data_IF_198586706539
#
_entry.id   IF_198586706539
#
_cell.length_a   1.000
_cell.length_b   1.000
_cell.length_c   1.000
_cell.angle_alpha   90.00
_cell.angle_beta   90.00
_cell.angle_gamma   90.00
#
_symmetry.space_group_name_H-M   'P 1'
#
loop_
_entity.id
_entity.type
_entity.pdbx_description
1 polymer ?
#
# COMPACT_ATOMS: atom_id res chain seq x y z
N UNK A 1 -66.54 -77.78 -4.44
CA UNK A 1 -65.80 -78.25 -3.61
C UNK A 1 -64.29 -77.27 -3.48
N UNK A 2 -63.38 -77.71 -4.53
CA UNK A 2 -62.80 -76.91 -5.04
C UNK A 2 -63.00 -75.25 -4.89
N UNK A 3 -63.69 -74.86 -5.65
CA UNK A 3 -63.55 -73.28 -5.61
C UNK A 3 -64.08 -72.89 -4.51
N UNK A 4 -64.81 -73.23 -3.68
CA UNK A 4 -65.38 -72.87 -2.23
C UNK A 4 -63.66 -73.13 -0.77
N UNK A 5 -62.93 -74.35 -1.54
CA UNK A 5 -62.12 -74.77 -0.46
C UNK A 5 -60.84 -73.43 -0.63
N UNK A 6 -60.53 -73.07 -2.35
CA UNK A 6 -59.64 -72.22 -2.57
C UNK A 6 -60.10 -70.92 -2.42
N UNK A 7 -61.28 -70.73 -2.29
CA UNK A 7 -62.11 -69.11 -1.60
C UNK A 7 -61.78 -69.16 -0.23
N UNK A 8 -61.85 -70.02 0.50
CA UNK A 8 -61.91 -70.13 1.86
C UNK A 8 -59.90 -70.16 2.32
N UNK A 9 -59.76 -70.71 1.92
CA UNK A 9 -57.78 -70.60 1.83
C UNK A 9 -57.33 -69.38 1.72
N UNK A 10 -58.02 -68.92 0.71
CA UNK A 10 -57.70 -67.04 0.08
C UNK A 10 -58.43 -66.12 1.11
N UNK A 11 -59.53 -66.91 1.49
CA UNK A 11 -59.72 -65.62 2.74
C UNK A 11 -59.50 -66.33 4.08
N UNK A 12 -58.80 -67.21 4.12
CA UNK A 12 -57.64 -67.47 5.46
C UNK A 12 -56.23 -67.14 5.49
N UNK A 13 -55.79 -66.70 4.24
CA UNK A 13 -54.85 -66.07 3.92
C UNK A 13 -54.58 -65.00 4.02
N UNK A 14 -56.08 -64.40 3.64
CA UNK A 14 -55.72 -63.15 3.79
C UNK A 14 -55.78 -62.29 5.61
N UNK A 15 -56.68 -63.16 6.08
CA UNK A 15 -56.78 -62.57 7.67
C UNK A 15 -55.87 -62.89 8.59
N UNK A 16 -54.67 -63.37 7.90
CA UNK A 16 -53.44 -63.73 8.82
C UNK A 16 -52.04 -63.91 7.81
N UNK A 17 -51.36 -63.32 7.27
CA UNK A 17 -50.42 -63.31 6.16
C UNK A 17 -49.50 -64.32 6.73
N UNK A 18 -49.05 -64.99 5.46
CA UNK A 18 -48.04 -66.11 6.06
C UNK A 18 -47.21 -65.75 6.10
N UNK A 19 -46.21 -66.68 7.06
CA UNK A 19 -44.45 -65.73 7.11
C UNK A 19 -44.00 -65.41 6.23
N UNK A 20 -43.65 -66.27 5.37
CA UNK A 20 -43.42 -65.92 3.68
C UNK A 20 -43.81 -64.12 3.63
N UNK A 21 -44.65 -63.88 3.56
CA UNK A 21 -45.13 -62.68 3.07
C UNK A 21 -44.41 -61.40 3.79
N UNK A 22 -44.74 -61.49 5.14
CA UNK A 22 -43.62 -60.43 6.07
C UNK A 22 -42.31 -60.90 6.05
N UNK A 23 -41.91 -61.87 5.88
CA UNK A 23 -40.14 -61.78 5.34
C UNK A 23 -39.93 -61.19 4.28
N UNK A 24 -40.76 -61.57 2.85
CA UNK A 24 -40.52 -60.88 1.94
C UNK A 24 -40.32 -59.31 2.17
N UNK A 25 -41.53 -58.52 3.00
CA UNK A 25 -41.74 -57.16 3.40
C UNK A 25 -40.59 -56.67 4.13
N UNK A 26 -40.09 -57.32 5.05
CA UNK A 26 -38.63 -57.28 5.87
C UNK A 26 -37.60 -57.16 5.02
N UNK A 27 -36.88 -58.04 3.69
CA UNK A 27 -36.34 -58.36 3.10
C UNK A 27 -36.13 -57.14 2.40
N UNK A 28 -37.31 -56.41 1.31
CA UNK A 28 -37.47 -55.13 0.90
C UNK A 28 -37.11 -54.22 1.89
N UNK A 29 -37.38 -54.16 2.86
CA UNK A 29 -36.89 -52.95 3.84
C UNK A 29 -34.94 -52.97 4.38
N UNK A 30 -34.64 -54.45 4.60
CA UNK A 30 -33.05 -54.37 4.08
C UNK A 30 -32.38 -53.95 3.20
N UNK A 31 -33.13 -54.37 1.77
CA UNK A 31 -32.73 -53.57 0.59
C UNK A 31 -32.40 -52.34 0.17
N UNK A 32 -33.87 -51.45 0.69
CA UNK A 32 -34.17 -49.91 0.60
C UNK A 32 -32.82 -49.47 1.81
N UNK A 33 -32.68 -50.31 3.26
CA UNK A 33 -31.87 -49.43 3.75
C UNK A 33 -30.48 -49.72 3.51
N UNK A 34 -30.10 -51.02 2.48
CA UNK A 34 -28.65 -51.24 2.30
C UNK A 34 -28.41 -50.09 1.01
N UNK A 35 -29.17 -49.89 0.08
CA UNK A 35 -29.24 -48.64 -1.08
C UNK A 35 -29.10 -47.51 -0.89
N UNK A 36 -29.97 -47.28 0.66
CA UNK A 36 -29.83 -46.04 0.88
C UNK A 36 -28.44 -45.51 1.69
N UNK A 37 -28.04 -46.47 2.55
CA UNK A 37 -26.41 -45.84 3.19
C UNK A 37 -25.37 -46.28 2.03
N UNK A 38 -25.52 -46.80 1.27
CA UNK A 38 -24.65 -46.82 -0.04
C UNK A 38 -24.60 -45.23 -0.61
N UNK A 39 -25.80 -45.01 -1.15
CA UNK A 39 -25.95 -43.40 -1.20
C UNK A 39 -25.46 -42.92 -0.76
N UNK A 40 -25.64 -42.22 0.43
CA UNK A 40 -24.67 -41.66 1.65
C UNK A 40 -23.60 -41.86 1.85
N UNK A 41 -22.94 -42.92 1.61
CA UNK A 41 -21.55 -43.27 1.64
C UNK A 41 -20.68 -42.59 0.40
N UNK A 42 -21.39 -42.39 -1.06
CA UNK A 42 -20.71 -41.57 -1.90
C UNK A 42 -21.20 -40.21 -2.05
N UNK A 43 -21.82 -39.68 -0.86
CA UNK A 43 -21.72 -38.11 -0.95
C UNK A 43 -20.46 -37.90 -0.17
N UNK A 44 -19.46 -36.85 -1.36
CA UNK A 44 -18.46 -36.34 -1.03
C UNK A 44 -18.59 -34.68 0.26
N UNK A 45 -19.72 -34.30 0.16
CA UNK A 45 -19.95 -33.07 0.47
C UNK A 45 -20.42 -33.66 2.22
N UNK A 46 -20.86 -34.51 2.29
CA UNK A 46 -20.79 -34.90 3.77
C UNK A 46 -19.04 -35.67 4.84
N UNK A 47 -19.59 -35.23 6.07
CA UNK A 47 -18.01 -35.69 7.03
C UNK A 47 -18.83 -37.09 7.23
N UNK A 48 -17.71 -37.66 7.83
CA UNK A 48 -18.00 -38.82 8.39
C UNK A 48 -18.88 -39.00 9.75
N UNK A 49 -18.70 -38.42 10.23
CA UNK A 49 -19.91 -37.78 11.46
C UNK A 49 -21.32 -37.60 10.93
N UNK A 50 -21.55 -37.26 9.83
CA UNK A 50 -22.31 -36.73 9.11
C UNK A 50 -23.30 -37.75 8.77
N UNK A 51 -22.43 -38.77 7.70
CA UNK A 51 -22.62 -40.25 7.14
C UNK A 51 -22.87 -40.99 8.69
N UNK A 52 -22.65 -40.87 9.41
CA UNK A 52 -22.66 -42.04 10.16
C UNK A 52 -24.02 -41.64 11.55
N UNK A 53 -24.30 -40.48 12.10
CA UNK A 53 -25.67 -40.07 12.01
C UNK A 53 -26.59 -40.15 10.87
N UNK A 54 -27.05 -40.17 9.64
CA UNK A 54 -28.06 -40.24 8.68
C UNK A 54 -28.14 -42.00 8.69
N UNK A 55 -26.72 -43.10 8.75
CA UNK A 55 -27.05 -43.82 8.63
C UNK A 55 -27.93 -44.59 9.68
N UNK A 56 -27.72 -44.06 11.28
CA UNK A 56 -28.11 -44.42 12.28
C UNK A 56 -29.70 -44.06 12.04
N UNK A 57 -30.27 -42.80 11.21
CA UNK A 57 -31.70 -42.87 11.23
C UNK A 57 -32.02 -43.79 10.00
N UNK A 58 -31.35 -44.17 8.91
CA UNK A 58 -31.76 -45.24 8.49
C UNK A 58 -31.91 -46.50 9.18
N UNK A 59 -31.04 -47.15 9.97
CA UNK A 59 -31.07 -47.98 10.81
C UNK A 59 -32.64 -47.65 11.76
N UNK A 60 -32.49 -46.70 12.13
CA UNK A 60 -34.08 -46.75 13.28
C UNK A 60 -35.10 -46.16 12.41
N UNK A 61 -35.58 -46.05 10.96
CA UNK A 61 -36.41 -46.21 10.30
C UNK A 61 -37.29 -47.44 9.64
N UNK A 62 -35.32 -48.06 9.67
CA UNK A 62 -35.86 -49.91 8.69
C UNK A 62 -36.39 -50.76 10.09
N UNK A 63 -35.90 -50.55 11.50
CA UNK A 63 -36.41 -50.99 12.32
C UNK A 63 -37.63 -50.60 12.80
N UNK A 64 -38.33 -49.14 12.76
CA UNK A 64 -39.54 -48.88 13.04
C UNK A 64 -40.96 -49.60 11.96
N UNK A 65 -39.89 -49.32 10.59
CA UNK A 65 -40.47 -50.51 9.17
C UNK A 65 -40.95 -51.45 9.73
N UNK A 66 -40.39 -52.43 10.17
CA UNK A 66 -40.07 -54.46 10.76
C UNK A 66 -40.87 -54.16 11.65
N UNK A 67 -40.82 -53.40 12.26
CA UNK A 67 -42.21 -53.80 13.95
C UNK A 67 -43.40 -53.02 13.18
N UNK A 68 -43.53 -51.86 12.50
CA UNK A 68 -44.76 -52.10 11.89
C UNK A 68 -45.43 -53.43 10.98
N UNK A 69 -44.58 -53.75 10.13
CA UNK A 69 -44.90 -55.15 8.97
C UNK A 69 -45.23 -56.15 10.00
N UNK A 70 -44.35 -56.55 11.42
CA UNK A 70 -44.89 -57.63 12.40
C UNK A 70 -46.15 -57.34 13.03
N UNK A 71 -46.59 -55.83 13.20
CA UNK A 71 -47.83 -55.83 13.86
C UNK A 71 -48.59 -56.04 12.92
N UNK A 72 -48.82 -56.16 11.69
CA UNK A 72 -49.74 -56.00 10.53
C UNK A 72 -50.33 -57.33 10.48
N UNK A 73 -52.03 -57.65 10.21
CA UNK A 73 -52.71 -58.33 10.95
C UNK A 73 -53.72 -58.90 9.40
N UNK A 74 -53.16 -58.55 8.04
CA UNK A 74 -53.77 -58.94 6.91
C UNK A 74 -52.72 -58.54 5.75
N UNK A 75 -52.61 -59.47 4.48
CA UNK A 75 -51.53 -58.91 3.64
C UNK A 75 -51.69 -57.54 3.21
N UNK A 76 -52.85 -56.64 2.92
CA UNK A 76 -52.87 -55.83 2.57
C UNK A 76 -51.52 -54.38 3.78
N UNK A 77 -52.09 -54.85 5.12
CA UNK A 77 -51.66 -54.19 6.07
C UNK A 77 -50.03 -53.67 5.93
N UNK A 78 -49.78 -55.32 5.44
CA UNK A 78 -47.83 -55.85 5.08
C UNK A 78 -47.49 -55.22 4.16
N UNK A 79 -48.42 -54.74 2.99
CA UNK A 79 -47.79 -54.38 2.01
C UNK A 79 -48.13 -52.90 2.16
N UNK A 80 -48.67 -52.08 2.97
CA UNK A 80 -49.17 -50.98 3.21
C UNK A 80 -47.28 -50.24 4.22
N UNK A 81 -47.27 -51.43 5.22
CA UNK A 81 -46.25 -50.91 6.10
C UNK A 81 -44.90 -50.57 5.59
N UNK A 82 -44.71 -52.32 4.43
CA UNK A 82 -43.42 -51.77 3.24
C UNK A 82 -43.47 -50.35 2.68
N UNK A 83 -44.44 -50.43 2.32
CA UNK A 83 -44.41 -48.87 0.86
C UNK A 83 -44.08 -48.21 1.82
N UNK A 84 -44.98 -47.50 3.51
CA UNK A 84 -44.92 -46.35 3.85
C UNK A 84 -43.30 -46.62 4.21
N UNK A 85 -42.83 -47.75 4.93
CA UNK A 85 -40.94 -47.91 5.32
C UNK A 85 -40.11 -47.73 4.32
N UNK A 86 -40.28 -48.33 3.13
CA UNK A 86 -39.17 -47.88 1.93
C UNK A 86 -39.32 -46.59 1.65
N UNK A 87 -40.92 -45.39 1.43
CA UNK A 87 -40.88 -44.47 1.24
C UNK A 87 -40.28 -43.40 2.38
N UNK A 88 -40.07 -43.71 3.61
CA UNK A 88 -39.37 -43.13 5.12
C UNK A 88 -37.72 -43.24 4.70
N UNK A 89 -38.02 -44.76 4.37
CA UNK A 89 -36.16 -44.63 4.11
C UNK A 89 -35.61 -43.74 2.40
N UNK A 90 -36.26 -44.06 2.00
CA UNK A 90 -35.70 -43.08 1.15
C UNK A 90 -35.84 -41.32 0.79
N UNK A 91 -36.47 -41.04 1.94
CA UNK A 91 -36.85 -39.68 2.15
C UNK A 91 -35.63 -39.27 2.78
N UNK A 92 -34.59 -40.06 3.11
CA UNK A 92 -33.42 -39.60 4.05
C UNK A 92 -32.57 -38.46 3.62
N UNK A 93 -32.18 -37.56 3.87
CA UNK A 93 -31.14 -37.03 2.94
C UNK A 93 -30.60 -35.91 4.30
N UNK A 94 -29.43 -36.44 4.67
CA UNK A 94 -28.64 -35.21 5.61
C UNK A 94 -27.77 -34.14 4.92
N UNK A 95 -27.85 -32.71 5.77
CA UNK A 95 -27.40 -31.53 4.77
C UNK A 95 -25.91 -31.87 5.18
N UNK A 96 -25.18 -31.21 4.40
CA UNK A 96 -23.98 -31.19 4.36
C UNK A 96 -23.46 -29.41 5.53
N UNK A 97 -23.03 -29.70 6.67
CA UNK A 97 -22.96 -28.65 7.51
C UNK A 97 -21.89 -28.47 7.44
N UNK A 98 -21.19 -28.55 7.88
CA UNK A 98 -19.75 -28.69 8.13
C UNK A 98 -18.70 -27.87 7.68
N UNK A 99 -18.34 -28.51 5.88
CA UNK A 99 -18.17 -28.02 4.86
C UNK A 99 -18.25 -27.00 4.67
N UNK A 100 -19.68 -26.15 3.90
CA UNK A 100 -20.35 -25.39 4.26
C UNK A 100 -20.39 -24.37 5.15
N UNK A 101 -20.46 -24.38 6.06
CA UNK A 101 -19.63 -23.12 7.52
C UNK A 101 -18.31 -22.75 7.12
N UNK A 102 -17.66 -23.99 7.18
CA UNK A 102 -16.56 -23.51 6.87
C UNK A 102 -16.07 -23.07 5.75
N UNK A 103 -16.40 -23.07 4.44
CA UNK A 103 -16.25 -22.49 3.27
C UNK A 103 -16.98 -21.21 3.03
N UNK A 104 -17.88 -20.71 3.89
CA UNK A 104 -18.53 -19.41 4.68
C UNK A 104 -17.44 -18.80 5.45
N UNK A 105 -16.90 -19.14 6.39
CA UNK A 105 -15.92 -18.13 7.35
C UNK A 105 -14.71 -18.40 6.48
N UNK A 106 -13.99 -19.22 5.63
CA UNK A 106 -13.01 -18.51 4.46
C UNK A 106 -13.70 -17.47 3.34
N UNK A 107 -14.39 -17.50 3.10
CA UNK A 107 -15.49 -16.24 2.34
C UNK A 107 -15.60 -14.57 3.05
N UNK A 108 -15.80 -15.13 4.10
CA UNK A 108 -16.21 -14.05 5.01
C UNK A 108 -14.50 -13.03 5.48
N UNK A 109 -13.43 -14.47 5.85
CA UNK A 109 -11.80 -13.74 6.16
C UNK A 109 -11.75 -13.33 5.08
N UNK A 110 -11.83 -13.91 3.84
CA UNK A 110 -11.28 -13.02 2.45
C UNK A 110 -11.79 -11.84 2.48
N UNK A 111 -13.32 -11.63 2.21
CA UNK A 111 -13.49 -10.37 1.90
C UNK A 111 -13.31 -9.26 3.30
N UNK A 112 -13.36 -9.59 4.46
CA UNK A 112 -12.73 -8.63 5.16
C UNK A 112 -11.16 -8.46 4.75
N UNK A 113 -10.40 -8.86 4.69
CA UNK A 113 -8.78 -8.64 4.17
C UNK A 113 -8.69 -7.90 3.60
N UNK A 114 -9.63 -8.02 2.24
CA UNK A 114 -9.33 -7.71 1.24
C UNK A 114 -10.01 -6.53 0.94
N UNK A 115 -10.62 -5.90 2.52
CA UNK A 115 -11.18 -4.44 2.69
C UNK A 115 -9.69 -3.98 3.28
N UNK A 116 -9.21 -4.98 4.19
CA UNK A 116 -8.02 -4.25 4.64
C UNK A 116 -7.00 -3.37 3.84
N UNK A 117 -7.01 -4.22 2.99
CA UNK A 117 -5.65 -4.06 1.84
C UNK A 117 -6.27 -2.67 0.68
N UNK A 118 -7.87 -2.22 1.34
CA UNK A 118 -8.71 -1.34 0.15
C UNK A 118 -8.27 0.04 1.01
N UNK A 119 -8.29 -0.25 1.76
CA UNK A 119 -8.09 1.07 3.11
C UNK A 119 -6.99 1.34 3.45
N UNK A 120 -5.90 0.85 2.98
CA UNK A 120 -4.08 0.81 2.30
C UNK A 120 -3.73 2.05 1.75
N UNK A 121 -3.70 3.27 2.31
CA UNK A 121 -3.08 4.48 1.53
C UNK A 121 -1.91 4.66 1.14
N UNK A 122 -0.72 3.69 1.58
CA UNK A 122 0.57 3.51 1.53
C UNK A 122 0.46 3.01 -0.15
N UNK A 123 -0.59 1.83 -0.20
CA UNK A 123 -0.24 1.12 -1.19
C UNK A 123 -0.97 2.09 -2.36
N UNK A 124 -0.39 1.54 -3.62
CA UNK A 124 -0.89 1.79 -4.82
C UNK A 124 -2.27 0.67 -5.38
N UNK A 125 -2.61 1.01 -6.77
CA UNK A 125 -3.92 0.22 -6.90
C UNK A 125 -3.43 -1.09 -7.63
N UNK A 126 -1.80 -1.32 -8.60
CA UNK A 126 -1.64 -2.26 -8.64
C UNK A 126 -1.27 -2.96 -7.38
N UNK A 127 -0.27 -2.50 -6.59
CA UNK A 127 -0.11 -3.57 -5.46
C UNK A 127 -1.40 -4.12 -4.26
N UNK A 128 -2.72 -3.15 -4.52
CA UNK A 128 -3.41 -3.66 -3.83
C UNK A 128 -4.04 -4.72 -4.93
N UNK A 129 -4.06 -4.86 -5.83
CA UNK A 129 -4.61 -5.67 -6.80
C UNK A 129 -3.93 -7.27 -6.78
N UNK A 130 -2.55 -7.08 -6.75
CA UNK A 130 -1.75 -8.13 -6.55
C UNK A 130 -1.53 -8.82 -5.33
N UNK A 131 -2.20 -8.22 -4.10
CA UNK A 131 -2.59 -8.73 -2.60
C UNK A 131 -3.85 -9.08 -2.85
N UNK A 132 -5.14 -8.75 -3.42
CA UNK A 132 -6.24 -9.18 -3.76
C UNK A 132 -6.34 -10.55 -4.23
N UNK A 133 -5.51 -10.79 -5.12
CA UNK A 133 -5.25 -11.76 -5.58
C UNK A 133 -4.51 -12.98 -5.28
N UNK A 134 -3.66 -12.36 -4.66
CA UNK A 134 -3.18 -13.51 -3.49
C UNK A 134 -4.28 -14.08 -2.25
N UNK A 135 -4.56 -12.84 -1.97
CA UNK A 135 -5.91 -13.54 -1.00
C UNK A 135 -7.30 -14.49 -1.97
N UNK A 136 -7.54 -14.05 -3.05
CA UNK A 136 -8.02 -15.12 -3.97
C UNK A 136 -7.53 -16.55 -4.23
N UNK A 137 -6.88 -16.71 -3.99
CA UNK A 137 -5.61 -17.92 -4.41
C UNK A 137 -5.57 -18.96 -3.16
N UNK A 138 -5.07 -18.00 -2.01
CA UNK A 138 -5.20 -18.92 -0.41
C UNK A 138 -6.69 -19.56 -0.29
N UNK A 139 -8.02 -18.28 -0.52
CA UNK A 139 -9.21 -19.02 -0.31
C UNK A 139 -9.31 -19.74 -0.91
N UNK A 140 -8.88 -20.19 -2.26
CA UNK A 140 -9.34 -21.33 -3.19
C UNK A 140 -8.61 -22.63 -2.38
N UNK A 141 -7.34 -22.02 -1.91
CA UNK A 141 -6.50 -23.44 -1.27
C UNK A 141 -7.31 -23.75 -0.27
N UNK A 142 -7.72 -22.72 0.65
CA UNK A 142 -8.26 -23.16 1.49
C UNK A 142 -9.54 -24.29 1.60
N UNK A 143 -10.59 -23.66 0.85
CA UNK A 143 -11.59 -24.21 0.15
C UNK A 143 -11.21 -25.72 0.01
N UNK A 144 -10.03 -25.72 -0.97
CA UNK A 144 -10.09 -26.82 -1.96
C UNK A 144 -9.57 -27.94 -0.53
N UNK A 145 -8.44 -27.44 0.24
CA UNK A 145 -8.79 -28.70 1.72
C UNK A 145 -9.86 -28.83 2.43
N UNK A 146 -10.52 -27.65 2.41
CA UNK A 146 -12.04 -28.28 3.36
C UNK A 146 -12.58 -29.32 2.42
N UNK A 147 -13.08 -29.22 1.06
CA UNK A 147 -13.22 -30.33 0.07
C UNK A 147 -12.78 -31.71 0.34
N UNK A 148 -11.69 -31.77 0.81
CA UNK A 148 -10.64 -33.24 0.75
C UNK A 148 -10.56 -33.55 2.27
N UNK A 149 -11.13 -32.89 2.97
CA UNK A 149 -11.59 -32.96 4.19
C UNK A 149 -12.84 -34.22 4.71
N UNK A 150 -12.13 -35.52 5.35
CA UNK A 150 -13.77 -36.35 5.81
C UNK A 150 -14.36 -36.80 6.79
N UNK A 151 -13.79 -35.79 7.82
CA UNK A 151 -14.31 -35.78 9.26
C UNK A 151 -14.08 -34.18 9.84
N UNK A 152 -14.99 -34.39 11.00
CA UNK A 152 -15.38 -32.57 11.44
C UNK A 152 -14.15 -31.90 11.75
N UNK A 153 -13.41 -32.48 12.45
CA UNK A 153 -11.99 -32.22 13.02
C UNK A 153 -10.85 -31.50 11.77
N UNK A 154 -10.97 -32.27 10.44
CA UNK A 154 -10.38 -32.12 9.29
C UNK A 154 -10.63 -30.68 8.99
N UNK A 155 -11.71 -30.54 8.57
CA UNK A 155 -12.62 -29.16 8.21
C UNK A 155 -12.44 -28.03 9.07
N UNK A 156 -12.45 -28.17 10.35
CA UNK A 156 -12.19 -26.96 11.28
C UNK A 156 -10.37 -27.22 11.39
N UNK A 157 -9.59 -27.86 11.12
CA UNK A 157 -8.36 -27.53 10.93
C UNK A 157 -7.43 -27.25 9.82
N UNK A 158 -8.48 -27.79 8.32
CA UNK A 158 -8.42 -26.55 6.97
C UNK A 158 -9.37 -25.75 6.88
N UNK A 159 -9.94 -24.95 7.60
CA UNK A 159 -10.87 -23.95 8.08
C UNK A 159 -9.86 -22.67 8.67
N UNK A 160 -9.65 -23.13 9.55
CA UNK A 160 -8.19 -22.69 10.56
C UNK A 160 -6.58 -22.14 10.03
N UNK A 161 -5.96 -22.71 9.05
CA UNK A 161 -5.12 -22.53 8.31
C UNK A 161 -5.44 -21.98 7.38
N UNK A 162 -6.82 -22.23 6.67
CA UNK A 162 -6.72 -21.30 5.40
C UNK A 162 -7.42 -19.66 6.12
N UNK A 163 -8.15 -19.30 6.68
CA UNK A 163 -7.94 -18.44 7.57
C UNK A 163 -6.73 -17.81 8.07
N UNK A 164 -5.90 -17.91 8.84
CA UNK A 164 -4.73 -17.53 8.97
C UNK A 164 -3.79 -17.44 7.87
N UNK A 165 -3.98 -18.15 6.90
CA UNK A 165 -2.91 -17.96 5.56
C UNK A 165 -3.51 -16.72 5.07
N UNK A 166 -4.93 -16.53 4.94
CA UNK A 166 -5.61 -15.35 4.29
C UNK A 166 -4.98 -14.40 4.94
N UNK A 167 -5.39 -14.00 6.36
CA UNK A 167 -5.02 -12.99 7.29
C UNK A 167 -4.00 -13.08 7.15
N UNK A 168 -2.25 -13.30 6.96
CA UNK A 168 -1.27 -13.14 6.77
C UNK A 168 -0.67 -12.86 5.21
N UNK A 169 -2.12 -12.07 4.66
CA UNK A 169 -1.26 -11.49 3.08
C UNK A 169 -1.14 -10.16 3.76
N UNK A 170 0.09 -9.59 3.30
CA UNK A 170 0.34 -8.06 4.10
C UNK A 170 1.27 -7.59 2.45
N UNK A 171 0.88 -6.60 1.64
CA UNK A 171 1.74 -6.45 0.81
C UNK A 171 2.94 -5.48 0.92
N UNK A 172 4.16 -5.19 0.93
CA UNK A 172 4.68 -3.90 1.00
C UNK A 172 3.88 -2.52 0.11
N UNK A 173 4.67 -1.52 0.75
CA UNK A 173 4.16 -0.34 0.03
C UNK A 173 5.40 0.28 -0.40
N UNK A 174 6.02 -0.13 -1.66
CA UNK A 174 6.96 -0.40 -2.71
C UNK A 174 7.18 1.49 -3.31
N UNK A 175 6.24 1.34 -4.09
CA UNK A 175 6.54 2.56 -4.98
C UNK A 175 6.20 3.93 -4.65
N UNK A 176 5.13 4.16 -3.55
CA UNK A 176 5.47 5.26 -3.02
C UNK A 176 6.51 6.05 -2.09
N UNK A 177 7.42 4.45 -1.28
CA UNK A 177 8.49 4.91 -0.42
C UNK A 177 9.81 4.80 -1.24
N UNK A 178 10.11 4.26 -2.66
CA UNK A 178 10.92 4.61 -3.26
C UNK A 178 10.67 5.93 -3.76
N UNK A 179 9.72 6.81 -4.49
CA UNK A 179 9.71 7.56 -5.27
C UNK A 179 9.68 8.90 -3.99
N UNK A 180 9.62 8.71 -2.43
CA UNK A 180 9.86 9.70 -1.72
C UNK A 180 11.29 9.90 -1.18
N UNK A 181 11.89 8.33 -0.82
CA UNK A 181 13.64 8.31 -1.15
C UNK A 181 14.00 8.68 -2.07
N UNK A 182 13.61 9.03 -3.63
CA UNK A 182 13.99 10.16 -4.58
C UNK A 182 14.26 11.35 -4.35
N UNK A 183 13.43 12.20 -3.91
CA UNK A 183 13.15 13.18 -3.71
C UNK A 183 13.87 13.83 -2.47
N UNK A 184 14.07 13.04 -1.43
CA UNK A 184 15.13 13.06 -0.53
C UNK A 184 16.60 13.25 -0.90
N UNK A 185 16.72 12.19 -1.84
CA UNK A 185 18.31 12.50 -2.63
C UNK A 185 18.31 13.51 -3.03
N UNK A 186 17.20 13.94 -4.18
CA UNK A 186 17.39 15.32 -4.97
C UNK A 186 17.45 16.29 -4.18
N UNK A 187 16.74 16.71 -3.22
CA UNK A 187 16.54 18.01 -2.31
C UNK A 187 17.85 18.09 -1.25
N UNK A 188 18.63 16.81 -0.80
CA UNK A 188 20.05 16.94 -0.64
C UNK A 188 21.24 17.18 -1.31
N UNK A 189 21.53 16.48 -2.62
CA UNK A 189 21.79 17.07 -3.71
C UNK A 189 21.59 18.45 -4.25
N UNK A 190 20.58 18.92 -3.73
CA UNK A 190 20.71 20.55 -4.56
C UNK A 190 20.90 21.42 -3.19
N UNK A 191 20.60 21.04 -2.14
CA UNK A 191 21.21 21.51 -0.98
C UNK A 191 22.76 21.80 -0.82
N UNK A 192 23.21 20.95 -1.59
CA UNK A 192 24.76 20.81 -1.16
C UNK A 192 25.46 21.79 -2.39
N UNK A 193 24.81 21.55 -3.61
CA UNK A 193 25.08 22.29 -4.97
C UNK A 193 25.35 23.69 -4.24
N UNK A 194 23.88 24.59 -3.49
CA UNK A 194 23.73 25.64 -2.95
C UNK A 194 24.63 25.86 -2.11
N UNK A 195 25.23 25.05 -0.95
CA UNK A 195 26.25 25.45 -0.12
C UNK A 195 27.38 25.68 -0.85
N UNK A 196 28.01 24.89 -1.72
CA UNK A 196 28.90 25.48 -2.77
C UNK A 196 29.50 26.48 -3.50
N UNK A 197 28.22 27.28 -3.52
CA UNK A 197 28.14 28.05 -4.27
C UNK A 197 28.94 29.55 -3.21
N UNK A 198 29.87 30.55 -3.88
CA UNK A 198 30.71 31.34 -2.88
C UNK A 198 30.02 32.39 -3.50
N UNK A 199 29.39 32.71 -4.16
CA UNK A 199 28.83 34.12 -4.47
C UNK A 199 28.02 34.59 -3.61
N UNK A 200 26.98 33.32 -2.92
CA UNK A 200 25.81 33.56 -1.56
C UNK A 200 26.43 33.96 -0.89
N UNK A 201 25.83 34.74 0.27
CA UNK A 201 25.42 35.14 1.61
C UNK A 201 24.71 33.67 2.20
N UNK A 202 25.46 33.56 3.39
CA UNK A 202 25.03 32.58 4.45
C UNK A 202 23.18 32.55 4.66
N UNK A 203 22.97 33.93 4.66
CA UNK A 203 21.36 34.32 4.46
C UNK A 203 20.98 33.51 3.12
N UNK A 204 21.18 34.07 1.66
CA UNK A 204 20.77 33.80 0.55
C UNK A 204 20.91 32.36 0.02
N UNK A 205 21.82 31.70 0.87
CA UNK A 205 21.43 30.33 1.02
C UNK A 205 20.80 29.46 2.11
N UNK A 206 20.41 30.34 3.02
CA UNK A 206 19.06 29.43 4.01
C UNK A 206 18.03 29.69 3.12
N UNK A 207 17.35 31.05 3.00
CA UNK A 207 16.37 31.17 1.83
C UNK A 207 16.37 30.00 0.84
N UNK A 208 17.05 29.90 -0.17
CA UNK A 208 17.01 28.73 -1.08
C UNK A 208 17.41 27.38 -1.04
N UNK A 209 17.23 26.96 0.57
CA UNK A 209 17.47 25.92 1.23
C UNK A 209 16.29 25.46 1.80
N UNK A 210 15.43 26.62 2.32
CA UNK A 210 13.92 26.49 2.66
C UNK A 210 12.99 26.19 1.38
N UNK A 211 13.76 26.65 0.38
CA UNK A 211 12.55 26.62 -1.09
C UNK A 211 12.33 24.82 -1.55
N UNK A 212 13.83 25.27 -1.43
CA UNK A 212 14.03 23.13 -1.75
C UNK A 212 13.59 22.42 -0.27
N UNK A 213 13.49 22.63 0.55
CA UNK A 213 12.58 21.92 1.62
C UNK A 213 11.21 21.98 1.08
N UNK A 214 10.57 23.27 1.15
CA UNK A 214 9.15 23.35 0.46
C UNK A 214 8.87 22.64 -0.31
N UNK A 215 9.47 22.49 -1.72
CA UNK A 215 9.18 21.58 -2.72
C UNK A 215 9.36 20.30 -3.03
N UNK A 216 10.34 19.69 -1.81
CA UNK A 216 10.52 18.31 -1.31
C UNK A 216 9.38 18.03 -0.97
N UNK A 217 8.76 18.68 0.43
CA UNK A 217 7.22 18.55 1.22
C UNK A 217 5.84 18.62 -0.04
N UNK A 218 6.04 19.52 -1.10
CA UNK A 218 4.98 19.76 -1.97
C UNK A 218 4.70 18.03 -3.20
N UNK A 219 6.30 18.14 -3.38
CA UNK A 219 6.34 16.60 -4.20
C UNK A 219 6.53 15.58 -3.39
N UNK A 220 6.32 15.17 -1.92
CA UNK A 220 6.23 14.08 -1.27
C UNK A 220 4.61 14.09 -0.72
N UNK A 221 4.16 14.98 -0.85
CA UNK A 221 2.96 15.43 -0.55
C UNK A 221 1.86 14.69 -2.43
N UNK A 222 2.29 14.96 -2.60
CA UNK A 222 1.70 14.05 -4.38
C UNK A 222 1.90 13.26 -4.36
N UNK A 223 3.18 12.49 -4.28
CA UNK A 223 3.26 10.72 -4.31
C UNK A 223 2.43 10.36 -3.06
N UNK A 224 1.74 11.03 -2.10
CA UNK A 224 1.11 10.21 -1.52
C UNK A 224 -0.45 10.21 -1.65
N UNK A 225 -0.98 11.80 -2.39
CA UNK A 225 -2.42 11.92 -2.70
C UNK A 225 -2.21 10.87 -4.07
N UNK A 226 -1.17 10.50 -5.35
CA UNK A 226 -1.01 9.55 -5.76
C UNK A 226 -2.00 8.07 -5.92
N UNK A 227 -2.90 7.79 -6.31
CA UNK A 227 -3.34 6.38 -6.40
C UNK A 227 -2.57 5.10 -7.53
N UNK A 228 -1.86 5.19 -8.18
CA UNK A 228 -1.49 4.24 -9.20
C UNK A 228 -0.07 4.66 -9.39
N UNK A 229 0.92 3.78 -9.68
CA UNK A 229 2.42 3.53 -10.05
C UNK A 229 2.65 5.07 -11.03
N UNK A 230 1.82 5.27 -12.04
CA UNK A 230 2.13 6.16 -13.08
C UNK A 230 2.21 7.30 -12.50
N UNK A 231 1.10 7.20 -11.49
CA UNK A 231 0.65 8.99 -10.77
C UNK A 231 1.72 8.98 -9.97
N UNK A 232 2.14 8.20 -9.48
CA UNK A 232 3.26 8.13 -7.88
C UNK A 232 5.01 9.06 -9.26
N UNK A 233 5.04 7.65 -9.79
CA UNK A 233 6.47 8.40 -11.01
C UNK A 233 6.58 9.54 -11.69
N UNK A 234 5.10 10.27 -11.85
CA UNK A 234 4.89 11.35 -12.31
C UNK A 234 4.69 12.47 -11.21
N UNK A 235 4.43 12.32 -10.34
CA UNK A 235 4.71 13.09 -8.76
C UNK A 235 6.26 13.30 -8.83
N UNK A 236 7.12 12.32 -8.38
CA UNK A 236 8.20 12.18 -8.48
C UNK A 236 9.04 12.43 -9.42
N UNK A 237 8.74 12.71 -10.50
CA UNK A 237 9.45 13.41 -12.08
C UNK A 237 9.30 14.79 -11.71
N UNK A 238 8.38 15.42 -11.46
CA UNK A 238 7.51 16.74 -11.31
C UNK A 238 8.07 17.28 -10.15
N UNK A 239 8.52 16.41 -9.45
CA UNK A 239 9.33 16.98 -7.60
C UNK A 239 10.46 16.86 -7.90
N UNK A 240 11.54 15.90 -9.00
CA UNK A 240 12.80 16.36 -8.62
C UNK A 240 13.24 17.54 -9.43
N UNK A 241 12.00 17.83 -10.99
CA UNK A 241 12.27 18.66 -11.72
C UNK A 241 12.35 20.43 -10.86
N UNK A 242 11.24 20.30 -10.07
CA UNK A 242 10.86 21.83 -9.13
C UNK A 242 11.91 22.07 -8.49
N UNK A 243 12.15 21.09 -7.73
CA UNK A 243 13.68 20.69 -7.19
C UNK A 243 14.84 21.55 -7.63
N UNK A 244 14.93 20.88 -8.55
CA UNK A 244 16.58 20.86 -9.43
C UNK A 244 16.48 22.46 -9.83
N UNK A 245 15.24 22.98 -10.09
CA UNK A 245 15.23 24.66 -10.48
C UNK A 245 15.19 25.16 -9.42
N UNK A 246 15.77 25.09 -8.49
CA UNK A 246 15.68 26.27 -7.36
C UNK A 246 17.79 26.83 -7.78
N UNK A 247 17.46 28.15 -7.74
CA UNK A 247 18.62 28.76 -8.41
C UNK A 247 18.46 30.31 -7.64
N UNK A 248 18.97 30.27 -6.39
CA UNK A 248 18.97 31.71 -6.13
C UNK A 248 20.15 32.34 -6.61
N UNK A 249 19.18 34.19 -6.41
CA UNK A 249 20.60 35.04 -7.14
C UNK A 249 21.26 35.57 -6.10
N UNK A 250 22.44 35.97 -6.57
CA UNK A 250 23.34 36.86 -5.80
C UNK A 250 23.34 38.01 -5.63
N UNK A 251 22.69 38.39 -4.77
CA UNK A 251 22.56 39.79 -5.07
C UNK A 251 23.24 40.76 -3.92
N UNK A 252 23.47 40.38 -2.72
CA UNK A 252 23.92 41.65 -1.69
C UNK A 252 25.35 41.32 -2.06
N UNK A 253 26.56 40.72 -2.60
CA UNK A 253 27.82 41.07 -3.00
C UNK A 253 28.07 41.50 -4.17
N UNK A 254 26.78 41.41 -5.12
CA UNK A 254 26.61 41.96 -6.71
C UNK A 254 26.68 43.86 -6.24
N UNK A 255 25.30 43.62 -5.59
CA UNK A 255 25.03 45.29 -5.15
C UNK A 255 26.15 45.75 -4.83
N UNK A 256 27.07 45.76 -3.46
CA UNK A 256 27.96 45.69 -2.81
C UNK A 256 29.33 46.15 -3.86
N UNK A 257 29.63 45.35 -4.45
CA UNK A 257 30.46 45.77 -5.62
C UNK A 257 30.48 46.64 -6.44
N UNK A 258 29.02 46.76 -6.99
CA UNK A 258 28.65 48.01 -7.79
C UNK A 258 28.73 49.66 -7.36
N UNK A 259 28.37 49.63 -5.75
CA UNK A 259 28.64 50.57 -4.96
C UNK A 259 30.02 50.99 -4.99
N UNK A 260 30.81 49.94 -4.76
CA UNK A 260 32.78 50.32 -4.66
C UNK A 260 32.57 50.74 -6.14
N UNK A 261 32.27 50.34 -7.30
CA UNK A 261 32.67 50.55 -8.29
C UNK A 261 31.87 52.31 -9.09
N UNK A 262 31.22 52.80 -8.31
CA UNK A 262 30.40 53.76 -8.07
C UNK A 262 31.25 54.94 -7.99
N UNK A 263 31.67 54.71 -6.09
CA UNK A 263 32.19 55.33 -5.43
C UNK A 263 34.25 55.64 -6.08
N UNK A 264 34.46 54.41 -6.57
CA UNK A 264 35.53 54.38 -7.52
C UNK A 264 35.57 55.74 -8.56
N UNK A 265 34.81 55.50 -9.03
CA UNK A 265 34.56 56.06 -10.49
C UNK A 265 34.59 57.86 -9.64
N UNK A 266 33.79 58.25 -8.85
CA UNK A 266 33.14 59.17 -8.76
C UNK A 266 34.34 59.87 -7.65
N UNK A 267 35.64 59.40 -7.40
CA UNK A 267 36.32 59.98 -6.54
C UNK A 267 37.64 59.70 -7.91
N UNK A 268 37.74 59.27 -8.73
CA UNK A 268 38.52 59.39 -9.82
C UNK A 268 37.99 60.84 -10.71
N UNK A 269 37.04 61.31 -10.64
CA UNK A 269 36.48 61.89 -11.12
C UNK A 269 37.22 63.16 -10.50
N UNK A 270 36.81 63.04 -9.22
CA UNK A 270 37.33 64.30 -7.89
C UNK A 270 38.78 64.69 -8.13
N UNK A 271 39.30 63.31 -8.32
CA UNK A 271 40.75 64.09 -8.90
C UNK A 271 41.19 64.27 -9.87
N UNK A 272 40.83 64.08 -11.37
CA UNK A 272 40.80 64.58 -12.22
C UNK A 272 40.63 66.44 -12.35
N UNK A 273 39.94 66.60 -11.34
CA UNK A 273 39.02 68.06 -10.95
C UNK A 273 40.20 68.96 -10.52
N UNK A 274 40.92 68.22 -10.05
CA UNK A 274 42.08 68.81 -9.31
C UNK A 274 43.62 69.66 -10.06
N UNK A 275 42.64 71.19 -10.02
CA UNK A 275 43.75 72.15 -10.43
C UNK A 275 45.30 72.29 -9.83
N UNK A 276 45.31 71.54 -9.00
CA UNK A 276 46.85 72.11 -8.45
C UNK A 276 47.87 71.15 -7.93
N UNK A 277 47.23 69.59 -8.52
CA UNK A 277 48.37 68.52 -9.00
C UNK A 277 48.47 68.21 -10.68
N UNK A 278 49.57 67.72 -10.93
CA UNK A 278 50.47 67.04 -12.10
C UNK A 278 49.39 65.48 -12.19
N UNK A 279 49.55 65.73 -13.88
CA UNK A 279 49.34 64.18 -14.14
C UNK A 279 49.71 63.11 -13.42
N UNK A 280 50.82 63.24 -13.45
CA UNK A 280 51.66 61.74 -12.85
C UNK A 280 50.79 62.19 -11.49
N UNK A 281 50.64 63.05 -10.44
CA UNK A 281 50.24 63.06 -9.13
C UNK A 281 48.75 62.41 -9.10
N UNK A 282 48.50 62.73 -10.20
CA UNK A 282 46.65 62.35 -10.29
C UNK A 282 46.67 60.96 -11.03
N UNK A 283 47.87 60.28 -11.68
CA UNK A 283 47.75 58.91 -12.17
C UNK A 283 47.97 58.46 -11.12
N UNK A 284 48.79 58.76 -9.88
CA UNK A 284 49.33 57.95 -9.07
C UNK A 284 47.98 57.77 -7.78
N UNK A 285 47.03 59.00 -7.64
CA UNK A 285 46.08 59.00 -6.71
C UNK A 285 44.81 58.05 -7.53
N UNK A 286 45.01 57.89 -9.15
CA UNK A 286 43.83 57.13 -9.68
C UNK A 286 43.88 55.39 -9.14
N UNK A 287 45.28 55.31 -9.26
CA UNK A 287 46.14 54.08 -9.33
C UNK A 287 45.60 53.37 -7.60
N UNK A 288 45.97 54.36 -6.67
CA UNK A 288 45.46 54.18 -4.91
C UNK A 288 44.14 54.13 -5.41
N UNK A 289 43.26 54.44 -5.92
CA UNK A 289 41.66 54.64 -5.52
C UNK A 289 41.15 52.84 -6.28
N UNK A 290 41.87 52.61 -7.53
CA UNK A 290 41.97 51.27 -8.00
C UNK A 290 41.92 50.10 -7.23
N UNK A 291 43.47 50.11 -6.44
CA UNK A 291 43.61 49.41 -5.28
C UNK A 291 42.86 49.42 -4.49
N UNK A 292 42.77 50.08 -3.81
CA UNK A 292 41.23 50.36 -2.61
C UNK A 292 40.28 49.79 -3.27
N UNK A 293 39.93 50.41 -4.38
CA UNK A 293 38.32 49.05 -4.79
C UNK A 293 38.76 47.77 -5.48
N UNK A 294 40.11 47.36 -5.65
CA UNK A 294 39.98 45.73 -5.81
C UNK A 294 40.17 45.02 -4.11
N UNK A 295 41.25 45.80 -3.28
CA UNK A 295 40.87 45.18 -1.93
C UNK A 295 39.34 45.29 -0.85
N UNK A 296 38.16 46.14 -1.21
CA UNK A 296 37.13 45.90 -1.41
C UNK A 296 36.29 45.26 -1.80
N UNK A 297 36.49 44.99 -2.94
CA UNK A 297 35.92 43.73 -3.65
C UNK A 297 36.51 42.41 -3.24
N UNK A 298 37.83 42.29 -3.05
CA UNK A 298 38.21 41.03 -2.36
C UNK A 298 37.17 40.63 -1.08
N UNK A 299 37.46 42.03 -0.35
CA UNK A 299 36.89 41.60 1.12
C UNK A 299 35.19 41.48 1.10
N UNK A 300 34.43 41.73 0.12
CA UNK A 300 33.13 41.37 -0.25
C UNK A 300 33.16 39.79 -0.61
N UNK A 301 33.90 39.61 -1.73
CA UNK A 301 34.20 38.16 -1.96
C UNK A 301 34.11 37.10 -0.97
N UNK A 302 35.22 37.42 -0.01
CA UNK A 302 35.57 36.48 1.17
C UNK A 302 34.42 36.86 1.74
N UNK A 303 33.59 38.18 2.63
CA UNK A 303 32.34 38.18 3.38
C UNK A 303 31.38 37.10 2.86
N UNK A 304 30.71 35.98 4.32
CA UNK A 304 30.09 35.28 4.30
C UNK A 304 28.48 35.57 4.39
N UNK A 305 28.26 36.41 5.81
CA UNK A 305 26.68 37.11 5.75
C UNK A 305 26.82 38.69 5.32
N UNK A 306 25.64 38.71 5.28
CA UNK A 306 25.05 40.16 4.40
C UNK A 306 25.56 41.34 5.44
N UNK A 307 25.64 41.43 6.79
CA UNK A 307 26.45 42.29 7.56
C UNK A 307 28.02 42.67 7.25
N UNK A 308 28.57 41.27 6.82
CA UNK A 308 29.92 41.26 6.50
C UNK A 308 30.15 41.68 5.31
N UNK A 309 28.72 41.63 4.46
CA UNK A 309 29.35 42.13 2.95
C UNK A 309 29.10 43.77 3.15
N UNK A 310 28.14 44.33 3.50
CA UNK A 310 27.80 45.55 4.26
C UNK A 310 28.92 46.17 5.05
N UNK A 311 29.32 45.98 6.39
CA UNK A 311 30.68 46.18 6.66
C UNK A 311 31.53 46.47 5.28
N UNK A 312 32.28 45.70 4.54
CA UNK A 312 33.48 45.76 4.08
C UNK A 312 32.90 46.26 2.54
N UNK A 313 31.91 46.71 1.98
CA UNK A 313 31.25 47.86 1.18
C UNK A 313 31.43 49.25 2.25
N UNK A 314 31.26 49.41 3.16
CA UNK A 314 31.37 50.29 4.46
C UNK A 314 32.38 51.18 4.36
N UNK A 315 33.51 50.53 4.62
CA UNK A 315 35.06 50.06 4.73
C UNK A 315 35.58 50.67 3.64
N UNK A 316 35.49 49.75 2.30
CA UNK A 316 35.79 50.07 0.87
C UNK A 316 35.55 51.51 0.60
N UNK A 317 34.39 52.30 0.75
CA UNK A 317 33.99 53.24 0.25
C UNK A 317 34.77 54.74 0.93
N UNK A 318 34.78 54.48 2.10
CA UNK A 318 35.76 55.50 3.08
C UNK A 318 37.27 54.93 2.58
N UNK A 319 37.62 53.95 2.40
CA UNK A 319 39.02 53.81 2.07
C UNK A 319 39.29 54.67 0.80
N UNK A 320 38.17 54.09 -0.21
CA UNK A 320 38.45 54.93 -1.77
C UNK A 320 38.43 56.56 -1.26
N UNK A 321 37.03 57.13 -0.17
CA UNK A 321 36.96 58.78 0.02
C UNK A 321 38.20 59.34 0.29
N UNK A 322 38.93 58.87 1.09
CA UNK A 322 39.73 58.86 1.81
C UNK A 322 41.28 59.39 0.91
N UNK A 323 41.29 58.94 -0.42
CA UNK A 323 42.36 59.29 -1.06
C UNK A 323 42.43 60.74 -1.43
N UNK A 324 43.53 61.45 -0.90
CA UNK A 324 43.85 62.67 -1.18
C UNK A 324 45.42 62.91 -1.26
N UNK A 325 45.86 62.97 -2.95
CA UNK A 325 47.00 63.16 -2.70
C UNK A 325 48.02 64.61 -2.39
N UNK A 326 48.78 64.89 -2.06
CA UNK A 326 49.17 66.28 -1.93
C UNK A 326 49.83 66.55 -3.27
N UNK A 327 49.89 68.03 -3.20
CA UNK A 327 50.34 68.83 -4.61
C UNK A 327 51.83 69.12 -4.69
N UNK A 328 52.20 68.55 -4.23
CA UNK A 328 54.22 68.62 -3.89
C UNK A 328 54.73 68.53 -4.98
N UNK A 329 54.72 68.47 -6.36
CA UNK A 329 55.46 69.19 -7.50
C UNK A 329 55.13 70.45 -8.03
N UNK A 330 54.34 71.08 -8.07
CA UNK A 330 53.57 72.26 -8.49
C UNK A 330 54.00 72.72 -6.99
N UNK A 331 54.23 72.83 -5.79
CA UNK A 331 54.86 73.65 -4.49
C UNK A 331 55.86 73.55 -4.29
N UNK A 332 56.79 72.82 -5.02
CA UNK A 332 58.00 72.48 -5.09
C UNK A 332 59.01 73.85 -6.40
N UNK A 333 58.12 73.39 -7.40
CA UNK A 333 58.32 73.97 -9.02
C UNK A 333 58.26 75.71 -8.49
N UNK A 334 57.17 76.08 -7.58
CA UNK A 334 56.99 77.43 -7.06
C UNK A 334 57.86 77.93 -5.90
N UNK A 335 58.58 77.41 -5.29
CA UNK A 335 59.57 77.55 -4.25
C UNK A 335 60.58 77.22 -4.67
N UNK A 336 61.16 77.08 -6.07
CA UNK A 336 62.61 76.96 -6.59
C UNK A 336 62.36 77.99 -7.63
N UNK A 337 61.46 79.32 -7.35
CA UNK A 337 61.59 80.67 -7.96
C UNK A 337 61.87 82.01 -7.25
#
# INVERSE_FOLDING_TARGET
VETAKTAGVDSISAINPPATAKDTAKTAIDTAAAAKKQEIDNRQDLTDEEKAAAKSDVDTKASEAKSAIDSATTNAGVETAKTAGVDSISAINPPATAKDTAKTAIDTAAEAKKQAIDNRKDLTDEEKAAAKSDVDTKASEAKSAIDAATTNEAVETAKTAGTESISSVNPPATAKDTAKSAIDTAAAAKKQEIDNRQDLTDEEKAAAKADVDTKANEAKSAIDAATTNEAVETAKTAGTESISSVNPPATAKDTAKTAIDTAAEAKKQAIDNRQDLTDEEKAAAKSDVDTKANDAKSAIDAATTNEAVETAKTAGTESISSVNPPATAKDTAKTAI
#
